data_IF_216549914320
#
_entry.id   IF_216549914320
#
_cell.length_a   1.000
_cell.length_b   1.000
_cell.length_c   1.000
_cell.angle_alpha   90.00
_cell.angle_beta   90.00
_cell.angle_gamma   90.00
#
_symmetry.space_group_name_H-M   'P 1'
#
loop_
_entity.id
_entity.type
_entity.pdbx_description
1 polymer ?
#
# COMPACT_ATOMS: atom_id res chain seq x y z
N UNK A 1 66.87 -39.85 40.51
CA UNK A 1 66.72 -38.29 39.84
C UNK A 1 66.01 -38.68 38.88
N UNK A 2 64.24 -38.85 38.86
CA UNK A 2 63.09 -39.17 37.99
C UNK A 2 63.49 -38.15 36.45
N UNK A 3 62.66 -38.13 35.44
CA UNK A 3 61.61 -38.84 35.12
C UNK A 3 61.52 -39.54 33.66
N UNK A 4 60.95 -40.09 32.59
CA UNK A 4 59.22 -39.85 32.12
C UNK A 4 58.77 -40.78 31.35
N UNK A 5 57.88 -40.90 31.42
CA UNK A 5 56.41 -41.38 30.53
C UNK A 5 56.70 -42.26 29.16
N UNK A 6 55.71 -42.98 28.50
CA UNK A 6 54.37 -43.30 28.69
C UNK A 6 53.96 -44.02 27.37
N UNK A 7 53.06 -44.51 27.09
CA UNK A 7 52.18 -45.07 25.96
C UNK A 7 52.10 -46.14 26.05
N UNK A 8 51.06 -47.10 26.90
CA UNK A 8 50.10 -48.04 26.45
C UNK A 8 49.25 -48.42 25.71
N UNK A 9 49.23 -48.79 24.44
CA UNK A 9 48.09 -48.33 22.93
C UNK A 9 46.95 -49.13 23.22
N UNK A 10 45.66 -48.85 23.37
CA UNK A 10 44.10 -49.21 24.07
C UNK A 10 43.69 -49.84 22.40
N UNK A 11 44.02 -50.98 21.77
CA UNK A 11 43.13 -51.53 20.70
C UNK A 11 42.30 -51.55 20.69
N UNK A 12 41.07 -50.52 20.35
CA UNK A 12 39.76 -50.89 20.27
C UNK A 12 39.17 -51.01 19.23
N UNK A 13 38.32 -52.18 19.11
CA UNK A 13 37.90 -53.07 17.99
C UNK A 13 36.56 -52.38 17.18
N UNK A 14 36.68 -51.90 15.90
CA UNK A 14 35.25 -51.42 15.23
C UNK A 14 34.40 -53.08 14.48
N UNK A 15 33.64 -52.46 15.23
CA UNK A 15 32.52 -53.67 15.03
C UNK A 15 31.48 -52.61 13.84
N UNK A 16 31.44 -53.24 12.32
CA UNK A 16 30.74 -52.75 11.37
C UNK A 16 29.19 -53.45 11.63
N UNK A 17 28.36 -52.35 11.91
CA UNK A 17 26.87 -52.51 11.66
C UNK A 17 26.56 -51.65 10.75
N UNK A 18 26.16 -52.71 9.88
CA UNK A 18 25.65 -52.28 8.22
C UNK A 18 24.14 -51.99 8.50
N UNK A 19 23.97 -50.65 8.58
CA UNK A 19 22.15 -50.07 8.15
C UNK A 19 22.20 -50.61 6.98
N UNK A 20 20.80 -51.81 6.68
CA UNK A 20 20.26 -51.83 5.71
C UNK A 20 19.45 -51.14 5.84
N UNK A 21 19.56 -50.01 4.88
CA UNK A 21 18.20 -48.86 4.38
C UNK A 21 17.47 -49.67 3.63
N UNK A 22 16.18 -49.81 3.60
CA UNK A 22 15.42 -50.70 2.64
C UNK A 22 14.78 -49.38 1.82
N UNK A 23 15.46 -49.68 0.17
CA UNK A 23 14.66 -49.22 -0.61
C UNK A 23 12.69 -49.39 -0.55
N UNK A 24 12.29 -48.31 -0.01
CA UNK A 24 10.74 -48.12 -0.65
C UNK A 24 11.08 -46.92 -1.39
N UNK A 25 10.39 -47.80 -2.76
CA UNK A 25 10.10 -47.21 -3.53
C UNK A 25 8.54 -46.03 -3.50
N UNK A 26 8.72 -45.00 -2.66
CA UNK A 26 7.97 -44.02 -2.65
C UNK A 26 7.89 -43.33 -3.83
N UNK A 27 7.74 -43.38 -5.16
CA UNK A 27 7.50 -42.82 -5.99
C UNK A 27 5.94 -41.61 -6.00
N UNK A 28 6.40 -40.84 -4.67
CA UNK A 28 5.77 -39.69 -4.92
C UNK A 28 6.57 -38.39 -5.18
N UNK A 29 6.20 -37.70 -5.74
CA UNK A 29 6.65 -36.10 -6.19
C UNK A 29 6.53 -35.47 -4.72
N UNK A 30 7.99 -35.25 -4.24
CA UNK A 30 7.27 -34.74 -2.97
C UNK A 30 6.82 -33.62 -2.93
N UNK A 31 5.30 -33.41 -2.64
CA UNK A 31 4.44 -31.97 -2.26
C UNK A 31 5.57 -31.17 -1.83
N UNK A 32 5.22 -30.16 -2.76
CA UNK A 32 5.75 -29.03 -2.55
C UNK A 32 5.30 -28.33 -1.09
N UNK A 33 6.11 -28.26 0.04
CA UNK A 33 5.61 -26.89 0.89
C UNK A 33 5.08 -26.05 1.12
N UNK A 34 3.50 -25.95 1.18
CA UNK A 34 2.63 -24.43 0.90
C UNK A 34 2.71 -23.93 2.53
N UNK A 35 2.86 -22.65 2.08
CA UNK A 35 2.86 -21.14 3.39
C UNK A 35 1.41 -20.62 2.88
N UNK A 36 0.74 -20.40 4.26
CA UNK A 36 -0.55 -19.46 4.67
C UNK A 36 -0.27 -18.05 4.11
N UNK A 37 -0.67 -17.64 3.17
CA UNK A 37 -0.54 -16.38 2.79
C UNK A 37 -1.92 -15.39 2.67
N UNK A 38 -1.79 -14.46 3.05
CA UNK A 38 -3.02 -13.51 3.85
C UNK A 38 -3.39 -12.16 2.94
N UNK A 39 -3.93 -12.25 2.05
CA UNK A 39 -4.21 -11.19 1.27
C UNK A 39 -5.20 -9.90 1.99
N UNK A 40 -4.87 -8.68 1.95
CA UNK A 40 -5.05 -7.67 2.64
C UNK A 40 -5.02 -6.67 2.07
N UNK A 41 -6.61 -5.55 1.95
CA UNK A 41 -6.47 -4.31 1.40
C UNK A 41 -6.95 -2.87 2.45
N UNK A 42 -5.84 -1.96 1.33
CA UNK A 42 -5.97 -0.67 2.15
C UNK A 42 -5.95 0.29 1.33
N UNK A 43 -5.74 1.13 1.62
CA UNK A 43 -5.78 3.18 1.35
C UNK A 43 -5.38 4.04 1.70
N UNK A 44 -5.07 5.48 1.06
CA UNK A 44 -4.93 6.59 0.96
C UNK A 44 -5.97 7.09 1.29
N UNK A 45 -6.11 8.21 2.24
CA UNK A 45 -7.47 9.55 1.89
C UNK A 45 -7.77 9.93 0.63
N UNK A 46 -8.79 10.05 0.45
CA UNK A 46 -9.30 10.91 -0.63
C UNK A 46 -9.21 12.45 -0.54
N UNK A 47 -8.77 13.68 -1.38
CA UNK A 47 -8.08 14.77 -1.14
C UNK A 47 -9.03 15.90 -1.53
N UNK A 48 -10.92 15.33 -1.22
CA UNK A 48 -11.56 16.20 -1.71
C UNK A 48 -12.81 16.49 -0.30
N UNK A 49 -12.70 17.56 -0.25
CA UNK A 49 -14.06 17.58 0.98
C UNK A 49 -15.68 17.50 1.16
N UNK A 50 -16.15 17.15 -0.06
CA UNK A 50 -17.31 16.54 -0.56
C UNK A 50 -17.23 15.21 -0.43
N UNK A 51 -16.34 14.22 -0.37
CA UNK A 51 -16.09 13.11 -0.34
C UNK A 51 -16.09 12.61 1.40
N UNK A 52 -17.40 12.10 1.89
CA UNK A 52 -17.50 11.34 2.95
C UNK A 52 -16.76 10.15 3.19
N UNK A 53 -17.07 9.23 2.22
CA UNK A 53 -16.60 7.84 2.25
C UNK A 53 -16.70 7.74 0.46
N UNK A 54 -15.84 6.51 0.10
CA UNK A 54 -15.61 5.78 -0.74
C UNK A 54 -15.87 4.20 -0.90
N UNK A 55 -17.00 3.92 -1.34
CA UNK A 55 -17.41 2.26 -1.23
C UNK A 55 -16.78 1.66 -2.77
N UNK A 56 -15.87 0.54 -2.74
CA UNK A 56 -15.29 -0.07 -3.31
C UNK A 56 -16.40 -1.56 -3.24
N UNK A 57 -16.50 -2.18 -3.95
CA UNK A 57 -17.44 -3.57 -3.83
C UNK A 57 -16.26 -4.61 -5.16
N UNK A 58 -15.46 -5.65 -4.40
CA UNK A 58 -14.71 -6.72 -4.77
C UNK A 58 -15.41 -7.70 -4.82
N UNK A 59 -15.65 -8.30 -6.47
CA UNK A 59 -16.71 -10.07 -6.27
C UNK A 59 -15.69 -11.03 -6.18
N UNK A 60 -14.53 -10.87 -6.53
CA UNK A 60 -13.46 -11.74 -6.74
C UNK A 60 -12.09 -10.87 -6.37
N UNK A 61 -10.67 -11.79 -6.09
CA UNK A 61 -9.55 -11.58 -6.00
C UNK A 61 -8.74 -12.75 -6.42
N UNK A 62 -7.71 -12.42 -7.46
CA UNK A 62 -7.03 -14.11 -8.21
C UNK A 62 -6.05 -13.63 -8.47
N UNK A 63 -4.82 -14.44 -7.92
CA UNK A 63 -3.46 -14.94 -7.70
C UNK A 63 -3.37 -15.93 -8.58
N UNK A 64 -2.28 -15.28 -9.78
CA UNK A 64 -1.96 -16.30 -10.90
C UNK A 64 -3.23 -16.90 -11.78
N UNK A 65 -4.32 -16.37 -11.10
CA UNK A 65 -5.66 -16.72 -12.39
C UNK A 65 -6.22 -17.35 -11.10
N UNK A 66 -6.12 -17.98 -10.29
CA UNK A 66 -6.49 -18.95 -9.22
C UNK A 66 -7.63 -18.10 -8.25
N UNK A 67 -8.51 -17.78 -7.77
CA UNK A 67 -9.32 -16.94 -7.30
C UNK A 67 -9.14 -17.03 -5.41
N UNK A 68 -9.13 -16.32 -4.68
CA UNK A 68 -8.86 -16.70 -3.33
C UNK A 68 -10.11 -17.51 -2.42
N UNK A 69 -9.48 -18.93 -1.97
CA UNK A 69 -10.19 -19.53 -1.26
C UNK A 69 -11.09 -18.93 -0.20
N UNK A 70 -12.58 -18.70 0.20
CA UNK A 70 -13.72 -18.45 0.52
C UNK A 70 -14.32 -16.89 0.69
N UNK A 71 -13.26 -16.22 -0.23
CA UNK A 71 -14.05 -14.85 -0.84
C UNK A 71 -14.84 -14.61 -1.06
N UNK A 72 -15.81 -14.13 -0.50
CA UNK A 72 -16.98 -13.84 -1.28
C UNK A 72 -17.27 -12.01 -1.33
N UNK A 73 -17.86 -11.94 -2.65
CA UNK A 73 -18.12 -10.39 -2.82
C UNK A 73 -18.97 -9.60 -1.46
N UNK A 74 -17.96 -8.61 -1.81
CA UNK A 74 -17.40 -7.70 0.01
C UNK A 74 -17.54 -6.21 -0.37
N UNK A 75 -18.20 -5.75 0.12
CA UNK A 75 -18.11 -4.04 -0.38
C UNK A 75 -17.21 -3.31 0.75
N UNK A 76 -16.29 -2.56 0.93
CA UNK A 76 -15.33 -1.79 1.69
C UNK A 76 -15.33 -0.96 1.67
N UNK A 77 -15.77 0.03 2.78
CA UNK A 77 -15.21 1.53 2.89
C UNK A 77 -13.45 1.70 3.12
N UNK A 78 -13.15 1.97 1.78
CA UNK A 78 -11.95 1.99 1.20
C UNK A 78 -11.26 3.14 2.51
N UNK A 79 -11.60 4.59 2.05
CA UNK A 79 -11.42 5.90 3.07
C UNK A 79 -11.19 5.44 4.38
N UNK A 80 -12.50 4.76 4.79
CA UNK A 80 -12.13 4.20 6.40
C UNK A 80 -10.47 3.60 6.86
N UNK A 81 -9.51 2.96 5.34
CA UNK A 81 -8.74 2.15 5.92
C UNK A 81 -7.08 2.74 5.71
N UNK A 82 -7.40 4.34 6.15
CA UNK A 82 -6.45 5.36 5.94
C UNK A 82 -5.67 5.26 7.39
N UNK A 83 -4.22 5.37 7.38
CA UNK A 83 -3.27 5.68 8.96
C UNK A 83 -2.81 4.19 8.98
N UNK A 84 -2.70 3.01 8.20
CA UNK A 84 -2.41 1.62 7.99
C UNK A 84 -3.45 0.97 8.48
N UNK A 85 -4.58 0.92 8.55
CA UNK A 85 -5.54 -0.13 8.52
C UNK A 85 -5.67 -0.71 7.70
N UNK A 86 -6.18 -2.03 8.05
CA UNK A 86 -6.38 -3.20 6.62
C UNK A 86 -7.32 -4.00 6.91
N UNK A 87 -7.86 -4.60 5.61
CA UNK A 87 -9.26 -5.61 5.87
C UNK A 87 -8.45 -6.54 5.23
N UNK A 88 -8.70 -7.83 5.72
CA UNK A 88 -8.36 -9.17 5.29
C UNK A 88 -9.14 -9.76 4.01
N UNK A 89 -9.11 -9.96 2.99
CA UNK A 89 -9.61 -10.53 1.97
C UNK A 89 -9.87 -11.82 1.76
N UNK A 90 -8.78 -12.56 1.92
CA UNK A 90 -8.51 -13.79 2.38
C UNK A 90 -7.24 -14.24 2.20
N UNK A 91 -7.34 -16.23 2.16
CA UNK A 91 -5.80 -16.70 1.88
C UNK A 91 -5.89 -17.53 0.64
N UNK A 92 -4.87 -18.05 0.77
CA UNK A 92 -3.96 -18.80 -0.42
C UNK A 92 -3.18 -19.66 0.59
N UNK A 93 -2.98 -20.78 0.03
CA UNK A 93 -2.20 -21.92 0.83
C UNK A 93 -1.04 -22.03 -1.21
N UNK A 94 0.13 -21.49 -0.89
CA UNK A 94 1.31 -20.94 -1.59
C UNK A 94 2.58 -21.52 -1.58
N UNK A 95 3.51 -22.08 -3.01
CA UNK A 95 4.58 -21.98 -2.54
C UNK A 95 5.36 -20.94 -1.97
N UNK A 96 6.77 -21.47 -1.49
CA UNK A 96 7.52 -20.17 -1.31
C UNK A 96 7.94 -19.78 -2.55
N UNK A 97 8.42 -18.61 -3.19
CA UNK A 97 8.73 -17.77 -4.25
C UNK A 97 8.19 -16.77 -4.61
N UNK A 98 8.55 -16.29 -5.62
CA UNK A 98 7.85 -14.64 -6.27
C UNK A 98 6.40 -14.84 -6.85
N UNK A 99 5.82 -14.08 -6.72
CA UNK A 99 4.58 -13.93 -7.49
C UNK A 99 4.46 -12.63 -8.28
N UNK A 100 3.63 -12.50 -8.63
CA UNK A 100 3.23 -11.15 -9.57
C UNK A 100 1.50 -11.39 -10.67
N UNK A 101 0.98 -10.67 -10.61
CA UNK A 101 -0.64 -11.03 -11.12
C UNK A 101 -1.16 -11.34 -10.29
N UNK A 102 -1.72 -10.22 -9.25
CA UNK A 102 -2.77 -9.54 -8.89
C UNK A 102 -4.19 -9.42 -9.51
N UNK A 103 -5.08 -10.47 -9.58
CA UNK A 103 -6.60 -9.06 -10.37
C UNK A 103 -7.70 -9.16 -9.18
N UNK A 104 -7.88 -7.94 -9.11
CA UNK A 104 -9.29 -7.56 -8.72
C UNK A 104 -10.25 -7.06 -9.31
N UNK A 105 -11.35 -8.10 -8.84
CA UNK A 105 -12.81 -8.17 -10.28
C UNK A 105 -13.79 -7.00 -8.92
N UNK A 106 -13.79 -5.64 -9.81
CA UNK A 106 -15.07 -4.98 -9.17
C UNK A 106 -16.33 -5.24 -9.46
N UNK A 107 -17.47 -5.49 -8.68
CA UNK A 107 -18.94 -5.05 -9.47
C UNK A 107 -19.12 -3.52 -9.32
N UNK A 108 -19.50 -2.82 -9.84
CA UNK A 108 -20.11 -1.52 -9.78
C UNK A 108 -21.48 -1.35 -9.85
N UNK A 109 -22.18 -2.47 -10.37
CA UNK A 109 -23.70 -2.13 -10.34
C UNK A 109 -24.46 -2.05 -8.88
N UNK A 110 -23.90 -3.48 -8.37
CA UNK A 110 -24.37 -4.20 -6.90
C UNK A 110 -23.52 -3.89 -5.89
N UNK A 111 -23.68 -3.72 -4.64
CA UNK A 111 -22.93 -4.06 -3.27
C UNK A 111 -22.86 -5.40 -2.81
N UNK A 112 -22.40 -6.01 -1.77
CA UNK A 112 -22.33 -7.10 -1.34
C UNK A 112 -23.52 -7.11 -0.92
N UNK A 113 -24.76 -6.93 -0.48
CA UNK A 113 -25.83 -7.01 0.03
C UNK A 113 -27.36 -6.83 -1.50
N UNK A 114 -26.44 -6.39 -2.95
CA UNK A 114 -26.98 -6.70 -3.98
C UNK A 114 -27.68 -5.55 -3.62
N UNK A 115 -27.07 -4.04 -3.40
CA UNK A 115 -28.62 -3.15 -3.71
C UNK A 115 -27.07 -2.24 -4.75
N UNK A 116 -28.13 -1.30 -5.16
CA UNK A 116 -26.81 0.01 -6.13
C UNK A 116 -26.80 0.67 -5.58
N UNK A 117 -25.65 1.74 -6.56
CA UNK A 117 -24.75 1.02 -6.84
C UNK A 117 -23.50 0.04 -6.20
N UNK A 118 -22.56 -0.73 -6.79
CA UNK A 118 -21.75 -1.39 -6.11
C UNK A 118 -20.78 -0.46 -6.12
N UNK A 119 -19.82 0.30 -6.96
CA UNK A 119 -18.76 0.83 -6.43
C UNK A 119 -18.94 2.57 -6.38
N UNK A 120 -18.95 3.57 -5.89
CA UNK A 120 -19.74 4.78 -5.36
C UNK A 120 -18.70 5.30 -4.47
N UNK A 121 -19.09 6.96 -4.52
CA UNK A 121 -18.47 8.23 -3.68
C UNK A 121 -19.81 8.64 -3.05
N UNK A 122 -19.97 8.49 -1.74
CA UNK A 122 -20.83 8.87 -0.45
C UNK A 122 -20.37 10.30 -0.50
N UNK A 123 -21.34 11.18 -0.56
CA UNK A 123 -21.39 12.40 -0.16
C UNK A 123 -21.51 12.99 0.62
N UNK A 124 -21.28 13.90 2.03
CA UNK A 124 -21.21 14.61 3.00
C UNK A 124 -23.01 14.57 3.19
N UNK A 125 -24.12 14.82 2.04
CA UNK A 125 -25.59 14.89 2.38
C UNK A 125 -26.21 13.50 1.94
N UNK A 126 -24.76 12.14 2.21
CA UNK A 126 -25.41 11.11 1.67
C UNK A 126 -25.92 10.52 0.45
N UNK A 127 -26.14 11.33 -0.46
CA UNK A 127 -25.73 11.06 -1.79
C UNK A 127 -25.11 10.18 -2.40
N UNK A 128 -25.14 8.95 -2.94
CA UNK A 128 -24.25 7.92 -3.83
C UNK A 128 -24.08 8.22 -5.12
N UNK A 129 -22.97 8.67 -5.24
CA UNK A 129 -22.46 8.70 -7.06
C UNK A 129 -21.70 8.04 -7.46
N UNK A 130 -22.04 7.00 -8.46
CA UNK A 130 -21.94 5.75 -8.62
C UNK A 130 -20.43 5.82 -9.79
N UNK A 131 -19.48 4.99 -9.19
CA UNK A 131 -17.51 5.29 -10.07
C UNK A 131 -17.69 3.73 -10.14
N UNK A 132 -17.49 3.91 -11.97
CA UNK A 132 -17.04 3.02 -12.55
C UNK A 132 -15.70 3.54 -13.49
N UNK A 133 -14.99 2.18 -13.79
CA UNK A 133 -13.96 2.06 -15.31
C UNK A 133 -14.41 1.18 -16.39
N UNK A 134 -13.90 1.35 -17.55
CA UNK A 134 -14.49 1.07 -18.77
C UNK A 134 -14.01 -0.70 -18.82
N UNK A 135 -13.00 -1.20 -17.48
CA UNK A 135 -12.96 -2.67 -17.10
C UNK A 135 -13.17 -2.99 -15.71
N UNK A 136 -13.86 -3.74 -15.25
CA UNK A 136 -14.22 -4.54 -14.52
C UNK A 136 -12.99 -5.52 -13.15
N UNK A 137 -11.92 -5.85 -14.21
CA UNK A 137 -11.14 -6.40 -13.85
C UNK A 137 -9.70 -5.51 -13.73
N UNK A 138 -9.17 -5.21 -12.67
CA UNK A 138 -7.68 -4.87 -12.67
C UNK A 138 -6.74 -5.37 -12.29
N UNK A 139 -5.81 -5.89 -13.39
CA UNK A 139 -4.84 -6.05 -12.70
C UNK A 139 -3.97 -5.49 -12.13
N UNK A 140 -3.30 -6.03 -11.25
CA UNK A 140 -1.96 -5.20 -10.49
C UNK A 140 -0.49 -6.01 -10.61
N UNK A 141 0.31 -4.72 -11.29
CA UNK A 141 1.58 -5.22 -11.84
C UNK A 141 2.47 -5.85 -10.84
N UNK A 142 2.13 -5.25 -9.41
CA UNK A 142 3.42 -5.28 -8.49
C UNK A 142 3.61 -6.59 -8.13
N UNK A 143 4.80 -7.15 -7.96
CA UNK A 143 5.06 -8.35 -7.66
C UNK A 143 5.83 -8.39 -5.86
N UNK A 144 5.29 -9.09 -5.08
CA UNK A 144 5.03 -9.69 -4.23
C UNK A 144 5.85 -11.27 -3.95
N UNK A 145 6.64 -11.64 -2.41
CA UNK A 145 7.03 -13.01 -2.11
C UNK A 145 6.20 -13.50 -1.21
N UNK A 146 6.10 -14.74 -1.38
CA UNK A 146 5.35 -15.62 -0.19
C UNK A 146 7.10 -16.28 0.36
N UNK A 147 7.54 -16.09 1.54
CA UNK A 147 8.17 -16.53 2.37
C UNK A 147 7.94 -18.05 2.85
N UNK A 148 8.67 -18.91 3.06
CA UNK A 148 9.09 -20.17 3.40
C UNK A 148 8.67 -20.20 5.03
N UNK A 149 7.64 -19.33 5.61
CA UNK A 149 7.31 -19.14 6.91
C UNK A 149 5.74 -19.25 7.26
N UNK A 150 5.44 -19.11 8.02
CA UNK A 150 3.77 -19.30 8.36
C UNK A 150 2.96 -18.24 8.45
N UNK A 151 3.47 -16.93 8.38
CA UNK A 151 3.06 -15.84 8.21
C UNK A 151 3.60 -14.79 7.18
N UNK A 152 3.06 -15.19 6.46
CA UNK A 152 3.03 -13.98 4.75
C UNK A 152 1.84 -12.72 4.81
N UNK A 153 1.88 -11.33 5.18
CA UNK A 153 0.96 -10.82 4.94
C UNK A 153 0.72 -10.06 3.33
N UNK A 154 0.44 -10.15 2.73
CA UNK A 154 0.18 -9.05 1.39
C UNK A 154 -0.86 -8.23 1.37
N UNK A 155 -0.09 -6.63 0.99
CA UNK A 155 -0.99 -5.69 1.36
C UNK A 155 -1.35 -4.99 -0.38
N UNK A 156 -2.27 -5.16 -0.67
CA UNK A 156 -2.67 -4.58 -1.98
C UNK A 156 -3.63 -3.08 -1.31
N UNK A 157 -3.03 -2.06 -1.32
CA UNK A 157 -3.11 -0.65 -1.51
C UNK A 157 -3.09 0.15 -2.64
N UNK A 158 -4.61 0.24 -2.58
CA UNK A 158 -5.68 0.87 -3.46
C UNK A 158 -5.87 1.97 -3.44
N UNK A 159 -4.98 2.96 -3.72
CA UNK A 159 -4.87 4.61 -3.67
C UNK A 159 -6.03 5.46 -4.07
N UNK A 160 -6.85 5.34 -3.50
CA UNK A 160 -8.06 6.55 -3.56
C UNK A 160 -7.66 7.50 -4.49
N UNK A 161 -6.80 8.51 -3.85
CA UNK A 161 -6.33 10.26 -4.34
C UNK A 161 -5.65 9.73 -5.88
N UNK A 162 -5.15 8.87 -6.67
CA UNK A 162 -4.46 8.36 -7.93
C UNK A 162 -5.91 7.55 -8.91
N UNK A 163 -6.67 7.12 -8.06
CA UNK A 163 -7.81 6.13 -8.73
C UNK A 163 -9.14 6.86 -8.94
N UNK A 164 -9.63 7.94 -7.82
CA UNK A 164 -10.94 8.54 -7.99
C UNK A 164 -10.27 10.05 -8.82
N UNK A 165 -11.72 10.51 -9.60
CA UNK A 165 -11.49 11.16 -10.30
C UNK A 165 -12.72 12.15 -10.07
N UNK A 166 -12.60 13.80 -10.31
CA UNK A 166 -13.72 14.33 -10.51
C UNK A 166 -13.91 14.67 -12.27
N UNK A 167 -15.32 14.50 -12.48
CA UNK A 167 -15.72 14.69 -14.09
C UNK A 167 -16.00 16.37 -14.20
N UNK A 168 -15.50 17.00 -14.87
CA UNK A 168 -15.67 18.46 -15.52
C UNK A 168 -17.33 18.27 -15.97
N UNK A 169 -18.29 18.77 -15.63
CA UNK A 169 -19.29 19.13 -16.66
C UNK A 169 -20.75 19.18 -15.78
N UNK A 170 -21.82 18.99 -16.45
CA UNK A 170 -23.09 18.94 -16.04
C UNK A 170 -23.66 17.67 -16.01
N UNK A 171 -22.90 16.47 -15.61
CA UNK A 171 -23.30 14.93 -15.82
C UNK A 171 -23.98 14.40 -14.74
N UNK A 172 -25.00 13.60 -14.80
CA UNK A 172 -25.39 13.14 -13.70
C UNK A 172 -24.51 12.49 -12.36
N UNK A 173 -22.93 12.59 -12.74
CA UNK A 173 -21.91 12.13 -11.85
C UNK A 173 -20.88 13.01 -11.91
N UNK A 174 -20.40 13.70 -10.40
CA UNK A 174 -19.51 14.88 -10.21
C UNK A 174 -17.99 13.60 -10.27
N UNK A 175 -18.19 11.85 -10.04
CA UNK A 175 -16.86 11.63 -10.22
C UNK A 175 -16.85 10.00 -10.25
N UNK A 176 -15.76 9.96 -10.94
CA UNK A 176 -15.40 8.70 -11.30
C UNK A 176 -14.18 7.95 -10.98
N UNK A 177 -14.06 6.61 -11.42
CA UNK A 177 -12.55 5.97 -11.20
C UNK A 177 -11.82 6.49 -12.96
N UNK A 178 -10.85 6.69 -12.61
CA UNK A 178 -9.50 6.74 -13.36
C UNK A 178 -9.54 6.14 -14.94
N UNK A 179 -9.25 5.78 -15.72
CA UNK A 179 -9.10 4.49 -16.74
C UNK A 179 -8.64 3.84 -16.28
N UNK A 180 -8.50 2.27 -16.88
CA UNK A 180 -8.31 1.42 -16.51
C UNK A 180 -6.81 1.17 -16.75
N UNK A 181 -5.91 1.34 -17.07
CA UNK A 181 -4.31 1.73 -16.99
C UNK A 181 -3.64 2.62 -15.65
N UNK A 182 -4.34 4.32 -15.49
CA UNK A 182 -4.50 4.53 -14.28
C UNK A 182 -4.97 3.97 -12.61
N UNK A 183 -5.92 3.15 -13.02
CA UNK A 183 -6.39 2.25 -11.97
C UNK A 183 -5.28 1.48 -11.80
N UNK A 184 -5.04 0.63 -13.07
CA UNK A 184 -4.10 -0.35 -12.28
C UNK A 184 -2.54 0.51 -11.93
N UNK A 185 -2.37 1.74 -12.24
CA UNK A 185 -1.17 2.01 -12.06
C UNK A 185 -1.24 2.74 -10.01
N UNK A 186 -2.54 3.16 -9.95
CA UNK A 186 -2.70 3.37 -8.39
C UNK A 186 -2.63 2.25 -7.16
N UNK A 187 -2.72 0.94 -8.25
CA UNK A 187 -2.80 -0.21 -6.96
C UNK A 187 -1.46 -0.69 -6.97
N UNK A 188 -0.95 -0.79 -5.84
CA UNK A 188 0.16 -1.08 -5.09
C UNK A 188 0.17 -2.61 -4.31
N UNK A 189 1.47 -3.44 -4.30
CA UNK A 189 1.46 -4.23 -3.65
C UNK A 189 2.66 -4.78 -3.09
N UNK A 190 2.73 -4.94 -2.02
CA UNK A 190 4.02 -5.35 -0.50
C UNK A 190 3.76 -6.57 0.16
N UNK A 191 4.32 -7.07 0.20
CA UNK A 191 5.05 -7.75 1.65
C UNK A 191 4.62 -7.06 3.19
N UNK A 192 4.15 -6.89 3.46
CA UNK A 192 3.73 -6.34 4.86
C UNK A 192 5.32 -6.20 6.18
N UNK A 193 5.98 -7.43 6.13
CA UNK A 193 6.72 -7.99 7.02
C UNK A 193 8.06 -7.06 6.29
N UNK A 194 8.30 -6.80 5.23
CA UNK A 194 9.29 -6.06 4.14
C UNK A 194 8.81 -4.68 4.02
N UNK A 195 7.96 -4.12 4.95
CA UNK A 195 7.95 -2.39 4.43
C UNK A 195 8.09 -1.22 5.80
N UNK A 196 8.36 -0.37 5.86
CA UNK A 196 8.52 0.55 7.30
C UNK A 196 7.36 1.41 6.95
N UNK A 197 7.57 2.33 7.84
CA UNK A 197 6.56 3.56 8.01
C UNK A 197 7.22 4.74 8.54
N UNK A 198 6.54 5.83 7.63
CA UNK A 198 7.22 7.43 8.37
C UNK A 198 5.71 7.96 8.98
N UNK A 199 5.83 8.39 10.09
CA UNK A 199 5.13 9.24 10.89
C UNK A 199 5.51 10.37 11.22
N UNK A 200 4.80 11.87 11.16
CA UNK A 200 4.60 13.01 11.68
C UNK A 200 3.61 13.75 12.42
N UNK A 201 4.45 14.85 12.99
CA UNK A 201 3.19 15.97 13.08
C UNK A 201 3.74 17.37 11.64
N UNK A 202 2.71 18.03 11.72
CA UNK A 202 2.90 19.28 11.29
C UNK A 202 2.84 20.62 11.41
N UNK A 203 3.73 21.41 12.25
CA UNK A 203 3.54 22.80 12.64
C UNK A 203 3.63 24.03 11.60
N UNK A 204 2.48 23.97 11.59
CA UNK A 204 1.95 25.36 10.59
C UNK A 204 1.27 26.27 10.86
N UNK A 205 2.19 27.04 11.97
CA UNK A 205 2.34 27.99 13.04
C UNK A 205 1.09 29.54 12.21
N UNK A 206 1.60 29.67 10.64
CA UNK A 206 1.44 31.03 10.27
C UNK A 206 -0.20 30.48 9.40
N UNK A 207 -0.30 29.36 9.76
CA UNK A 207 -1.84 28.70 8.88
C UNK A 207 -2.15 28.85 7.53
N UNK A 208 -1.37 28.27 6.68
CA UNK A 208 -0.83 28.74 5.38
C UNK A 208 -1.88 28.11 4.33
N UNK A 209 -2.36 26.84 5.23
CA UNK A 209 -3.16 26.24 4.58
C UNK A 209 -4.31 25.62 4.91
N UNK A 210 -5.46 25.25 4.01
CA UNK A 210 -6.59 24.74 4.60
C UNK A 210 -6.25 23.05 4.79
N UNK A 211 -5.72 22.72 4.13
CA UNK A 211 -5.40 21.09 3.70
C UNK A 211 -4.22 21.59 3.77
N UNK A 212 -3.41 20.45 4.34
CA UNK A 212 -1.85 19.53 3.78
C UNK A 212 -2.24 18.27 3.50
N UNK A 213 -1.50 17.90 2.45
CA UNK A 213 -0.74 16.84 2.09
C UNK A 213 0.50 16.66 2.23
N UNK A 214 0.74 15.19 2.68
CA UNK A 214 2.24 14.65 2.59
C UNK A 214 2.47 13.91 1.80
N UNK A 215 3.23 13.42 0.52
CA UNK A 215 3.63 12.60 -0.48
C UNK A 215 5.40 12.35 -0.09
N UNK A 216 5.15 10.87 -0.29
CA UNK A 216 6.36 10.14 -0.71
C UNK A 216 7.04 9.50 -1.48
N UNK A 217 8.38 10.15 -2.24
CA UNK A 217 8.43 9.50 -3.05
C UNK A 217 9.92 8.98 -3.30
N UNK A 218 10.31 7.85 -4.02
CA UNK A 218 11.61 7.27 -4.09
C UNK A 218 12.49 8.54 -4.17
N UNK A 219 13.99 8.66 -3.75
CA UNK A 219 14.66 10.10 -3.41
C UNK A 219 15.00 10.48 -5.10
N UNK A 220 15.10 11.48 -5.43
CA UNK A 220 15.32 11.58 -6.51
C UNK A 220 14.08 11.94 -7.58
N UNK A 221 13.23 11.50 -7.35
CA UNK A 221 12.28 11.54 -8.51
C UNK A 221 10.85 12.30 -8.49
N UNK A 222 11.25 12.57 -7.51
CA UNK A 222 10.15 14.29 -7.64
C UNK A 222 10.52 15.31 -8.51
N UNK A 223 9.65 15.16 -8.98
CA UNK A 223 9.71 16.81 -10.30
C UNK A 223 9.04 17.64 -10.14
N UNK A 224 8.77 19.07 -9.25
CA UNK A 224 7.93 19.94 -9.53
C UNK A 224 7.56 20.51 -10.48
N UNK A 225 7.59 20.49 -11.55
CA UNK A 225 7.28 20.74 -12.90
C UNK A 225 6.53 19.61 -13.58
N UNK A 226 6.24 18.68 -12.93
CA UNK A 226 5.53 17.34 -13.50
C UNK A 226 4.50 17.14 -12.41
N UNK A 227 4.88 16.69 -11.26
CA UNK A 227 3.87 16.52 -10.40
C UNK A 227 2.74 17.71 -9.99
N UNK A 228 3.20 18.70 -10.04
CA UNK A 228 2.09 19.80 -10.16
C UNK A 228 1.15 20.80 -11.00
N UNK A 229 1.27 19.22 -12.37
CA UNK A 229 0.84 19.41 -13.22
C UNK A 229 -0.40 18.30 -13.45
N UNK A 230 -1.62 18.13 -13.94
CA UNK A 230 -2.41 17.31 -13.66
C UNK A 230 -1.77 16.37 -14.61
N UNK A 231 -1.73 14.91 -14.39
CA UNK A 231 -1.14 13.89 -15.84
C UNK A 231 -2.02 12.72 -16.22
N UNK A 232 -1.93 12.10 -17.07
CA UNK A 232 -2.44 11.27 -18.50
C UNK A 232 -3.68 12.00 -18.52
N UNK A 233 -5.10 10.98 -18.93
CA UNK A 233 -5.96 11.27 -19.34
C UNK A 233 -7.30 11.79 -17.94
N UNK A 234 -6.45 11.68 -16.85
CA UNK A 234 -7.47 11.50 -15.28
C UNK A 234 -6.97 13.02 -15.19
N UNK A 235 -5.67 13.61 -15.43
CA UNK A 235 -5.38 14.69 -15.08
C UNK A 235 -5.27 14.82 -13.35
N UNK A 236 -4.85 13.61 -13.38
CA UNK A 236 -4.63 13.43 -11.86
C UNK A 236 -2.88 14.19 -11.05
N UNK A 237 -2.56 14.91 -10.10
CA UNK A 237 -1.86 15.59 -9.51
C UNK A 237 -0.84 14.57 -8.48
N UNK A 238 0.61 14.87 -8.29
CA UNK A 238 1.46 14.00 -7.59
C UNK A 238 1.34 12.55 -7.74
N UNK A 239 0.61 12.32 -9.04
CA UNK A 239 0.77 10.71 -9.70
C UNK A 239 1.55 9.59 -9.66
N UNK A 240 2.85 10.37 -9.26
CA UNK A 240 4.16 9.91 -9.25
C UNK A 240 4.52 9.47 -7.86
N UNK A 241 3.53 9.66 -6.57
CA UNK A 241 3.80 9.49 -5.26
C UNK A 241 3.77 8.20 -5.22
N UNK A 242 4.49 7.27 -4.36
CA UNK A 242 4.64 6.18 -4.14
C UNK A 242 3.66 5.94 -2.59
N UNK A 243 3.04 6.90 -1.99
CA UNK A 243 1.70 7.25 -1.08
C UNK A 243 1.69 8.35 -0.65
N UNK A 244 0.58 8.88 -0.12
CA UNK A 244 0.39 10.06 0.66
C UNK A 244 -0.74 9.91 1.81
N UNK A 245 -1.13 11.20 2.42
CA UNK A 245 -1.07 11.35 3.95
C UNK A 245 -1.63 12.72 4.17
N UNK A 246 -2.77 12.52 4.35
CA UNK A 246 -3.60 14.52 4.75
C UNK A 246 -3.21 14.22 6.19
N UNK A 247 -2.85 15.44 6.81
CA UNK A 247 -2.59 16.04 7.65
C UNK A 247 -3.52 16.27 8.43
N UNK A 248 -3.79 15.68 9.54
CA UNK A 248 -4.85 15.80 10.72
C UNK A 248 -4.97 15.14 11.64
N UNK A 249 -6.34 15.36 12.55
CA UNK A 249 -6.53 14.13 13.68
C UNK A 249 -5.44 15.15 14.79
N UNK A 250 -5.65 14.48 16.02
CA UNK A 250 -4.87 14.83 16.72
C UNK A 250 -3.05 15.58 17.06
N UNK A 251 -3.15 16.54 16.84
CA UNK A 251 -1.60 17.39 16.82
C UNK A 251 -1.45 17.41 15.04
N UNK A 252 -2.23 17.66 14.72
CA UNK A 252 -1.86 17.86 12.99
C UNK A 252 -1.07 16.68 12.04
N UNK A 253 -1.08 15.09 12.52
CA UNK A 253 0.01 14.03 12.47
C UNK A 253 -0.65 13.54 11.02
N UNK A 254 0.64 12.63 10.40
CA UNK A 254 0.33 11.98 10.05
C UNK A 254 1.12 10.53 9.80
N UNK A 255 0.70 10.05 8.29
CA UNK A 255 1.31 8.71 8.02
C UNK A 255 1.33 8.37 7.48
N UNK A 256 2.81 8.07 6.69
CA UNK A 256 2.91 7.18 5.67
C UNK A 256 3.28 6.06 5.62
N UNK A 257 2.33 4.60 5.24
CA UNK A 257 2.41 3.38 5.48
C UNK A 257 2.94 2.16 4.32
N UNK A 258 3.08 1.36 4.92
CA UNK A 258 3.75 0.27 3.87
C UNK A 258 4.52 0.63 3.08
N UNK A 259 5.35 1.67 3.02
CA UNK A 259 6.86 1.89 2.38
C UNK A 259 7.99 0.46 2.24
N UNK A 260 7.85 0.64 1.02
CA UNK A 260 9.20 -0.71 0.99
C UNK A 260 10.23 -0.24 1.28
N UNK A 261 11.53 -1.08 1.49
CA UNK A 261 12.63 -0.51 1.77
C UNK A 261 13.47 0.27 0.83
N UNK A 262 13.71 1.26 1.06
CA UNK A 262 14.33 2.34 0.11
C UNK A 262 14.28 3.65 0.66
N UNK A 263 15.42 4.51 0.12
CA UNK A 263 15.32 6.04 0.23
C UNK A 263 14.22 7.02 -0.28
N UNK A 264 13.59 7.72 0.83
CA UNK A 264 12.69 8.69 0.12
C UNK A 264 12.89 10.21 0.46
N UNK A 265 12.12 10.78 -0.26
CA UNK A 265 11.69 12.26 0.01
C UNK A 265 10.90 12.75 0.22
N UNK A 266 9.90 13.26 1.05
CA UNK A 266 8.68 13.67 1.26
C UNK A 266 8.53 15.08 1.18
N UNK A 267 7.49 15.02 0.52
CA UNK A 267 6.76 16.69 -0.22
C UNK A 267 5.67 17.27 0.42
N UNK A 268 5.84 18.21 1.50
CA UNK A 268 4.22 18.85 1.97
C UNK A 268 3.58 19.58 0.91
N UNK A 269 2.19 19.35 0.46
CA UNK A 269 1.72 20.80 -0.09
C UNK A 269 0.42 20.95 0.79
N UNK A 270 0.42 22.25 -0.08
CA UNK A 270 -0.78 22.91 1.05
C UNK A 270 -2.08 22.93 -0.16
N UNK A 271 -3.18 22.75 0.20
CA UNK A 271 -3.89 23.15 -0.27
C UNK A 271 -5.14 23.93 0.01
N UNK A 272 -5.95 24.75 -0.78
CA UNK A 272 -6.84 25.82 -0.43
C UNK A 272 -8.16 25.35 -0.86
N UNK A 273 -9.07 25.64 0.30
CA UNK A 273 -10.70 25.35 -0.27
C UNK A 273 -11.52 26.68 -0.69
N UNK A 274 -12.46 26.43 -1.45
CA UNK A 274 -13.29 27.35 -2.18
C UNK A 274 -14.29 26.53 -2.05
N UNK A 275 -15.42 27.32 -1.65
CA UNK A 275 -16.79 26.19 -1.52
C UNK A 275 -16.77 24.87 -0.98
N UNK A 276 -16.42 24.03 -1.26
CA UNK A 276 -16.66 22.62 -0.66
C UNK A 276 -15.15 21.63 -1.35
N UNK A 277 -14.60 22.34 -2.76
CA UNK A 277 -13.34 21.71 -3.34
C UNK A 277 -12.03 22.17 -2.72
N UNK A 278 -11.50 21.44 -2.83
CA UNK A 278 -9.61 22.09 -2.68
C UNK A 278 -9.22 21.97 -3.97
N UNK A 279 -8.15 22.91 -3.78
CA UNK A 279 -7.55 23.11 -4.72
C UNK A 279 -5.89 23.19 -4.15
N UNK A 280 -5.15 22.85 -5.51
CA UNK A 280 -3.39 22.51 -5.10
C UNK A 280 -2.78 24.46 -5.32
N UNK A 281 -2.39 24.59 -3.92
CA UNK A 281 -2.22 26.31 -3.52
C UNK A 281 -0.67 26.36 -4.14
N UNK A 282 0.50 25.61 -2.97
CA UNK A 282 1.86 25.69 -3.25
C UNK A 282 2.28 24.35 -2.37
N UNK A 283 3.52 24.12 -2.48
CA UNK A 283 4.32 23.13 -2.12
C UNK A 283 5.18 23.89 -0.78
N UNK A 284 4.89 23.35 0.53
CA UNK A 284 5.73 24.41 1.54
C UNK A 284 6.83 23.70 1.40
N UNK A 285 7.66 24.67 2.21
CA UNK A 285 8.94 24.43 3.01
C UNK A 285 8.81 24.59 4.18
N UNK A 286 9.75 22.96 4.16
CA UNK A 286 9.44 22.92 5.72
C UNK A 286 11.01 22.31 6.37
N UNK A 287 11.13 22.46 7.69
CA UNK A 287 12.24 22.08 8.71
C UNK A 287 12.12 21.12 9.49
N UNK A 288 12.53 19.82 9.35
CA UNK A 288 12.66 18.79 10.30
C UNK A 288 13.17 19.62 12.08
N UNK A 289 12.34 19.19 12.46
CA UNK A 289 12.45 19.74 14.36
C UNK A 289 13.52 18.47 14.81
N UNK A 290 13.59 17.33 14.20
CA UNK A 290 15.24 16.67 14.70
C UNK A 290 15.84 16.84 13.98
N UNK A 291 16.21 17.63 12.87
CA UNK A 291 16.72 17.77 11.99
C UNK A 291 17.56 16.27 11.40
N UNK A 292 16.35 15.49 10.69
CA UNK A 292 16.39 14.78 9.70
C UNK A 292 16.66 15.25 8.68
N UNK A 293 16.91 14.73 7.34
CA UNK A 293 16.90 15.13 6.02
C UNK A 293 16.25 14.41 5.40
N UNK A 294 15.12 15.43 4.69
CA UNK A 294 13.79 14.91 4.35
C UNK A 294 13.78 15.29 2.91
N UNK A 295 14.95 14.60 1.77
CA UNK A 295 14.79 14.77 1.31
C UNK A 295 15.82 13.44 0.62
N UNK A 296 16.10 12.48 2.13
CA UNK A 296 16.88 11.34 1.60
C UNK A 296 16.60 10.63 3.24
N UNK A 297 14.83 10.04 3.25
CA UNK A 297 14.94 9.39 4.56
C UNK A 297 15.23 8.08 4.35
N UNK A 298 15.64 7.54 4.87
CA UNK A 298 15.97 5.67 4.81
C UNK A 298 15.07 5.10 5.89
N UNK A 299 13.99 4.30 4.76
CA UNK A 299 13.40 3.29 4.91
C UNK A 299 13.98 1.82 5.33
N UNK A 300 13.31 1.04 6.63
CA UNK A 300 13.44 -0.43 6.56
C UNK A 300 12.65 -1.22 6.58
N UNK A 301 12.65 -1.92 6.34
CA UNK A 301 11.31 -3.46 7.29
C UNK A 301 10.93 -2.64 8.42
N UNK A 302 10.19 -2.89 8.98
CA UNK A 302 9.66 -2.13 10.29
C UNK A 302 10.42 -1.56 11.19
N UNK A 303 10.92 -0.66 10.54
CA UNK A 303 11.10 0.86 11.00
C UNK A 303 9.74 1.01 10.75
N UNK A 304 9.73 2.13 12.20
CA UNK A 304 8.87 3.55 12.29
C UNK A 304 9.83 4.69 11.96
N UNK A 305 9.66 5.81 10.87
CA UNK A 305 10.45 6.80 11.47
C UNK A 305 9.70 7.90 11.66
N UNK A 306 10.01 8.83 12.93
CA UNK A 306 9.45 10.03 13.07
C UNK A 306 10.22 11.26 12.20
N UNK A 307 9.44 11.83 11.63
CA UNK A 307 9.87 13.08 10.75
C UNK A 307 8.58 14.31 11.23
N UNK A 308 8.76 14.40 11.88
CA UNK A 308 8.26 15.74 12.83
C UNK A 308 8.68 17.08 12.19
N UNK A 309 8.00 18.09 11.71
CA UNK A 309 8.31 19.00 10.93
C UNK A 309 7.73 20.25 11.21
N UNK A 310 8.03 21.87 11.35
CA UNK A 310 7.80 22.86 10.96
C UNK A 310 7.63 23.26 9.37
N UNK A 311 6.53 24.06 9.39
CA UNK A 311 6.74 25.08 8.18
C UNK A 311 6.99 26.19 8.28
N UNK A 312 7.98 26.87 7.38
CA UNK A 312 8.97 27.73 7.30
C UNK A 312 8.17 28.76 6.00
N UNK A 313 7.96 28.54 4.97
CA UNK A 313 8.12 28.83 4.00
C UNK A 313 6.60 28.33 3.13
N UNK A 314 6.54 29.35 1.77
CA UNK A 314 5.68 28.47 0.72
C UNK A 314 6.62 28.16 -0.59
N UNK A 315 6.49 28.05 -1.00
CA UNK A 315 7.14 27.46 -3.21
C UNK A 315 5.90 27.83 -3.68
N UNK A 316 5.94 28.85 -4.25
CA UNK A 316 5.08 28.81 -5.23
C UNK A 316 5.68 28.17 -6.23
N UNK A 317 5.30 27.66 -7.62
CA UNK A 317 5.70 27.35 -8.44
C UNK A 317 5.96 28.48 -10.03
#
# INVERSE_FOLDING_TARGET
MKPFLKNVGITMGIAIMMFSCSKDNENGNPESETYSTTYKITDAPVDNAEIDAVFVTVSDVKVDGTSLEGFNKTTFDLSALVNGQTKTLGNLQMEAGSYSNIELVLDYDTDMDGNAPGCYVEMADGTKDKIESTSQSIDITDGFEVFATNTNEIIIDFDLRKTVKEEQGTLESDFNFVTASELSAGLRTVNKEATGEIKGTVNDAENTSDKIVVYAYEKGTYNAEVETQGQGESNIRFANAVTSAEVGGINNSYSLNFLKTGEYELIFVSYTQDGNQFYFNSTLEVESTTGLDLGALQVTSALQLSANVTVTGTSSL
#
